data_IF_946179879837
#
_entry.id   IF_946179879837
#
_cell.length_a   1.000
_cell.length_b   1.000
_cell.length_c   1.000
_cell.angle_alpha   90.00
_cell.angle_beta   90.00
_cell.angle_gamma   90.00
#
_symmetry.space_group_name_H-M   'P 1'
#
loop_
_entity.id
_entity.type
_entity.pdbx_description
1 polymer ?
#
# COMPACT_ATOMS: atom_id res chain seq x y z
N UNK A 1 1.35 24.01 -16.73
CA UNK A 1 2.00 24.92 -15.85
C UNK A 1 3.18 24.26 -15.39
N UNK A 2 4.14 25.25 -15.50
CA UNK A 2 5.40 25.41 -14.66
C UNK A 2 5.85 24.02 -13.64
N UNK A 3 5.04 23.67 -12.53
CA UNK A 3 5.06 22.74 -11.71
C UNK A 3 5.04 21.48 -12.17
N UNK A 4 4.12 20.85 -13.14
CA UNK A 4 4.04 19.39 -13.56
C UNK A 4 5.25 19.23 -14.41
N UNK A 5 6.39 20.27 -14.94
CA UNK A 5 6.82 19.87 -15.79
C UNK A 5 8.91 20.22 -15.20
N UNK A 6 8.71 21.25 -14.30
CA UNK A 6 9.85 21.79 -13.48
C UNK A 6 10.15 21.04 -11.97
N UNK A 7 8.83 21.32 -11.14
CA UNK A 7 8.87 21.00 -9.79
C UNK A 7 8.95 19.57 -9.42
N UNK A 8 7.92 19.28 -10.27
CA UNK A 8 7.99 17.19 -10.26
C UNK A 8 8.86 16.91 -10.59
N UNK A 9 9.87 17.00 -11.74
CA UNK A 9 11.06 16.05 -11.89
C UNK A 9 11.71 16.51 -11.03
N UNK A 10 12.04 17.47 -10.27
CA UNK A 10 13.48 17.78 -9.62
C UNK A 10 13.05 17.07 -8.35
N UNK A 11 11.83 16.86 -7.47
CA UNK A 11 11.55 16.07 -6.62
C UNK A 11 11.27 14.66 -6.40
N UNK A 12 12.04 14.34 -7.82
CA UNK A 12 11.13 12.52 -8.25
C UNK A 12 12.01 11.39 -7.06
N UNK A 13 13.34 11.72 -6.88
CA UNK A 13 13.68 11.07 -6.20
C UNK A 13 13.70 11.17 -4.96
N UNK A 14 13.24 12.25 -3.88
CA UNK A 14 12.38 12.14 -2.76
C UNK A 14 10.76 11.51 -2.52
N UNK A 15 10.36 11.71 -4.29
CA UNK A 15 9.11 10.90 -3.96
C UNK A 15 9.06 9.53 -4.23
N UNK A 16 10.03 9.13 -4.77
CA UNK A 16 10.12 7.67 -4.94
C UNK A 16 10.60 6.64 -3.33
N UNK A 17 11.41 7.57 -2.90
CA UNK A 17 11.77 7.12 -1.29
C UNK A 17 10.57 7.35 -0.24
N UNK A 18 9.87 8.42 -0.69
CA UNK A 18 8.78 8.41 0.53
C UNK A 18 7.42 7.34 0.02
N UNK A 19 7.10 6.74 -1.08
CA UNK A 19 6.09 6.02 -1.84
C UNK A 19 6.84 4.84 -1.28
N UNK A 20 8.32 4.40 -1.62
CA UNK A 20 8.72 3.03 -0.73
C UNK A 20 8.23 2.82 0.32
N UNK A 21 8.64 3.59 1.04
CA UNK A 21 8.09 3.95 2.81
C UNK A 21 6.55 3.37 2.74
N UNK A 22 5.89 4.10 2.05
CA UNK A 22 4.62 4.16 2.13
C UNK A 22 3.82 2.61 2.07
N UNK A 23 4.69 2.40 0.78
CA UNK A 23 4.48 0.87 0.76
C UNK A 23 4.81 -0.04 1.78
N UNK A 24 6.31 0.08 1.75
CA UNK A 24 6.60 -1.20 3.15
C UNK A 24 5.92 -0.59 4.69
N UNK A 25 5.30 0.70 4.79
CA UNK A 25 4.47 0.89 5.76
C UNK A 25 2.71 0.35 5.77
N UNK A 26 2.32 -0.05 4.44
CA UNK A 26 1.27 -0.55 4.11
C UNK A 26 1.25 -1.87 4.53
N UNK A 27 2.24 -2.56 4.01
CA UNK A 27 2.50 -4.09 4.72
C UNK A 27 2.53 -4.11 5.71
N UNK A 28 3.49 -3.48 6.56
CA UNK A 28 3.79 -3.46 8.00
C UNK A 28 2.44 -3.22 8.80
N UNK A 29 1.43 -2.04 8.32
CA UNK A 29 0.43 -1.73 9.15
C UNK A 29 -0.79 -2.68 9.51
N UNK A 30 -0.68 -3.77 8.56
CA UNK A 30 -1.54 -5.10 8.55
C UNK A 30 -0.64 -5.97 9.92
N UNK A 31 0.50 -6.21 10.10
CA UNK A 31 1.65 -6.33 11.00
C UNK A 31 1.04 -6.18 12.56
N UNK A 32 1.55 -4.56 12.30
CA UNK A 32 1.15 -3.56 13.24
C UNK A 32 -0.12 -3.69 14.19
N UNK A 33 -1.35 -4.10 13.05
CA UNK A 33 -2.43 -3.69 13.99
C UNK A 33 -3.15 -5.02 14.20
N UNK A 34 -2.46 -6.00 13.40
CA UNK A 34 -3.01 -7.63 14.78
C UNK A 34 -2.43 -7.81 15.39
N UNK A 35 -0.95 -7.39 15.78
CA UNK A 35 0.01 -7.28 16.52
C UNK A 35 -0.28 -6.47 18.06
N UNK A 36 -0.66 -5.85 17.88
CA UNK A 36 -0.30 -4.50 18.92
C UNK A 36 -1.95 -4.05 19.55
N UNK A 37 -3.12 -4.58 18.52
CA UNK A 37 -4.51 -4.23 18.97
C UNK A 37 -5.17 -5.73 18.36
N UNK A 38 -4.94 -6.27 17.92
CA UNK A 38 -6.00 -7.18 16.98
C UNK A 38 -6.98 -6.77 16.39
N UNK A 39 -6.86 -5.37 15.91
CA UNK A 39 -7.98 -5.04 15.61
C UNK A 39 -8.95 -4.25 16.01
N UNK A 40 -8.63 -3.99 17.67
CA UNK A 40 -9.62 -3.78 18.29
C UNK A 40 -9.22 -1.94 18.78
N UNK A 41 -10.01 -1.35 19.26
CA UNK A 41 -10.15 0.38 19.35
C UNK A 41 -10.10 1.20 17.72
N UNK A 42 -10.98 0.33 16.88
CA UNK A 42 -10.66 0.97 15.97
C UNK A 42 -9.88 1.63 14.86
N UNK A 43 -8.62 0.64 15.44
CA UNK A 43 -7.62 0.42 14.53
C UNK A 43 -7.63 -0.41 13.33
N UNK A 44 -8.69 -1.13 13.23
CA UNK A 44 -8.38 -1.97 12.23
C UNK A 44 -8.22 -1.36 11.10
N UNK A 45 -7.68 -2.42 10.29
CA UNK A 45 -7.33 -1.92 8.18
C UNK A 45 -7.75 -3.08 7.83
N UNK A 46 -8.11 -3.01 6.54
CA UNK A 46 -8.70 -3.47 5.46
C UNK A 46 -7.97 -4.76 5.37
N UNK A 47 -6.46 -4.87 5.11
CA UNK A 47 -6.37 -6.37 5.11
C UNK A 47 -6.83 -7.19 6.94
N UNK A 48 -6.64 -6.73 7.76
CA UNK A 48 -7.27 -7.15 9.27
C UNK A 48 -8.30 -7.93 9.16
N UNK A 49 -9.25 -7.01 8.42
CA UNK A 49 -10.63 -7.33 7.97
C UNK A 49 -10.73 -8.36 7.35
N UNK A 50 -9.91 -8.64 6.14
CA UNK A 50 -9.68 -9.58 4.99
C UNK A 50 -9.11 -11.18 6.00
N UNK A 51 -8.44 -10.64 6.75
CA UNK A 51 -7.84 -11.97 7.46
C UNK A 51 -8.66 -12.21 8.25
N UNK A 52 -9.73 -11.99 9.44
CA UNK A 52 -11.19 -11.85 10.06
C UNK A 52 -12.12 -12.62 9.61
N UNK A 53 -12.32 -12.06 8.35
CA UNK A 53 -13.60 -12.70 7.53
C UNK A 53 -13.00 -14.00 6.57
N UNK A 54 -12.36 -14.11 6.26
CA UNK A 54 -11.64 -15.45 5.49
C UNK A 54 -11.19 -16.15 6.36
N UNK A 55 -10.63 -16.22 7.14
CA UNK A 55 -9.97 -17.45 8.18
C UNK A 55 -10.73 -17.68 9.36
N UNK A 56 -11.32 -16.15 10.17
CA UNK A 56 -11.60 -16.63 11.64
C UNK A 56 -13.52 -16.43 11.37
N UNK A 57 -13.88 -16.03 10.46
CA UNK A 57 -15.20 -15.83 10.61
C UNK A 57 -15.87 -16.98 9.37
N UNK A 58 -14.76 -17.60 8.47
CA UNK A 58 -15.10 -18.67 7.13
C UNK A 58 -15.83 -17.70 6.64
N UNK A 59 -16.15 -16.70 5.95
CA UNK A 59 -17.16 -15.78 5.31
C UNK A 59 -16.35 -15.53 3.87
N UNK A 60 -15.82 -16.96 3.22
CA UNK A 60 -14.99 -16.65 1.71
C UNK A 60 -15.51 -15.43 0.86
N UNK A 61 -16.70 -15.25 0.65
CA UNK A 61 -17.34 -14.38 -0.12
C UNK A 61 -16.76 -13.01 0.01
N UNK A 62 -17.24 -12.57 1.77
CA UNK A 62 -16.56 -11.18 1.76
C UNK A 62 -14.66 -10.79 2.03
N UNK A 63 -14.46 -12.02 2.60
CA UNK A 63 -12.87 -12.49 2.28
C UNK A 63 -12.31 -12.18 1.00
N UNK A 64 -13.11 -12.75 -0.01
CA UNK A 64 -12.81 -12.65 -1.37
C UNK A 64 -12.85 -11.17 -1.82
N UNK A 65 -14.25 -10.21 -1.49
CA UNK A 65 -14.32 -8.88 -2.18
C UNK A 65 -13.57 -8.18 -1.25
N UNK A 66 -13.00 -7.94 -0.11
CA UNK A 66 -12.02 -7.48 0.49
C UNK A 66 -10.56 -7.44 -0.10
N UNK A 67 -10.52 -8.91 -0.64
CA UNK A 67 -9.05 -8.92 -1.42
C UNK A 67 -8.71 -8.39 -2.69
N UNK A 68 -10.25 -8.88 -3.21
CA UNK A 68 -10.00 -7.99 -4.73
C UNK A 68 -10.25 -6.71 -4.20
N UNK A 69 -10.91 -5.54 -3.56
CA UNK A 69 -10.38 -4.79 -3.17
C UNK A 69 -9.44 -4.22 -3.16
N UNK A 70 -8.45 -5.12 -2.03
CA UNK A 70 -6.90 -4.25 -1.61
C UNK A 70 -6.20 -4.66 -3.01
N UNK A 71 -6.47 -5.50 -3.78
CA UNK A 71 -5.42 -5.90 -5.14
C UNK A 71 -5.84 -4.57 -6.07
N UNK A 72 -7.20 -3.85 -6.36
CA UNK A 72 -7.08 -3.26 -7.30
C UNK A 72 -6.51 -1.44 -6.50
N UNK A 73 -6.35 -1.41 -5.48
CA UNK A 73 -6.08 -0.17 -4.48
C UNK A 73 -4.52 -0.60 -4.87
N UNK A 74 -3.42 -1.15 -4.30
CA UNK A 74 -2.08 -1.69 -4.48
C UNK A 74 -1.77 -1.40 -5.28
N UNK A 75 -2.31 -2.37 -6.75
CA UNK A 75 -1.51 -2.69 -8.26
C UNK A 75 -1.21 -1.00 -8.51
N UNK A 76 -2.12 -0.06 -8.60
CA UNK A 76 -1.40 1.12 -9.22
C UNK A 76 0.08 1.87 -8.47
N UNK A 77 -0.14 1.71 -7.21
CA UNK A 77 0.74 1.85 -6.09
C UNK A 77 2.00 1.37 -6.23
N UNK A 78 1.76 -0.37 -6.58
CA UNK A 78 2.96 -1.04 -7.19
C UNK A 78 3.67 -0.93 -8.49
N UNK A 79 2.74 -0.38 -9.12
CA UNK A 79 3.04 -0.03 -10.88
C UNK A 79 3.83 1.27 -10.91
N UNK A 80 3.37 2.32 -10.19
CA UNK A 80 3.74 3.63 -9.51
C UNK A 80 5.60 3.09 -9.38
N UNK A 81 5.58 2.39 -7.75
CA UNK A 81 7.28 2.35 -7.08
C UNK A 81 7.50 1.24 -8.37
N UNK A 82 7.40 0.43 -9.16
CA UNK A 82 8.33 -0.07 -10.03
C UNK A 82 8.86 0.79 -11.22
N UNK A 83 7.73 1.41 -11.73
CA UNK A 83 8.61 2.53 -12.54
C UNK A 83 9.39 3.07 -12.37
N UNK A 84 8.65 3.94 -10.80
CA UNK A 84 9.98 4.97 -10.30
C UNK A 84 11.43 4.32 -10.17
N UNK A 85 11.54 2.79 -9.76
CA UNK A 85 12.26 2.43 -9.33
C UNK A 85 13.56 2.19 -10.87
N UNK A 86 13.19 1.68 -11.83
CA UNK A 86 13.08 1.64 -13.18
C UNK A 86 13.82 2.82 -13.33
N UNK A 87 13.33 4.21 -13.73
CA UNK A 87 13.89 5.37 -13.58
C UNK A 87 14.92 5.63 -12.83
N UNK A 88 15.13 5.69 -11.56
CA UNK A 88 16.17 6.10 -10.66
C UNK A 88 17.51 5.32 -11.02
N UNK A 89 17.37 3.91 -11.69
CA UNK A 89 18.21 2.94 -11.88
C UNK A 89 18.93 3.78 -13.36
N UNK A 90 17.88 4.20 -14.14
CA UNK A 90 18.65 4.78 -15.32
C UNK A 90 19.23 6.01 -15.42
N UNK A 91 19.30 6.53 -14.07
CA UNK A 91 19.75 7.87 -13.97
C UNK A 91 21.06 7.80 -13.22
N UNK A 92 21.64 6.45 -12.71
CA UNK A 92 22.90 6.27 -11.88
C UNK A 92 23.70 5.30 -12.78
#
# INVERSE_FOLDING_TARGET
GMFRYITVPSIRPALVVVLTTIAMGTLKVFDIVRTMTGGNFDTSVVANEFYVQAFRQNNQGLGAALAVLLFVIVIPIIIYNVRQMRLSEAIR
#
